data_IF_687769850669
#
_entry.id   IF_687769850669
#
_cell.length_a   1.000
_cell.length_b   1.000
_cell.length_c   1.000
_cell.angle_alpha   90.00
_cell.angle_beta   90.00
_cell.angle_gamma   90.00
#
_symmetry.space_group_name_H-M   'P 1'
#
loop_
_entity.id
_entity.type
_entity.pdbx_description
1 polymer ?
#
# COMPACT_ATOMS: atom_id res chain seq x y z
N UNK A 1 15.60 -42.91 32.09
CA UNK A 1 15.33 -43.33 30.45
C UNK A 1 13.62 -43.78 30.56
N UNK A 2 12.88 -43.58 31.29
CA UNK A 2 11.12 -43.61 31.06
C UNK A 2 10.92 -42.13 30.57
N UNK A 3 11.38 -41.00 31.15
CA UNK A 3 10.91 -39.86 31.10
C UNK A 3 11.66 -38.72 29.67
N UNK A 4 12.61 -39.36 29.26
CA UNK A 4 12.40 -39.02 27.76
C UNK A 4 12.05 -39.47 26.70
N UNK A 5 11.39 -40.82 26.92
CA UNK A 5 10.31 -41.02 25.89
C UNK A 5 9.08 -40.78 25.84
N UNK A 6 8.58 -40.31 27.33
CA UNK A 6 7.39 -39.64 26.48
C UNK A 6 7.76 -38.06 26.53
N UNK A 7 8.45 -37.44 26.75
CA UNK A 7 8.96 -36.15 26.30
C UNK A 7 8.92 -36.50 24.61
N UNK A 8 9.49 -37.56 24.13
CA UNK A 8 9.53 -37.85 22.48
C UNK A 8 8.32 -37.56 21.96
N UNK A 9 7.49 -38.19 22.72
CA UNK A 9 6.29 -38.96 21.98
C UNK A 9 5.01 -37.28 22.40
N UNK A 10 5.16 -36.47 23.70
CA UNK A 10 4.47 -35.75 23.41
C UNK A 10 5.38 -34.36 22.21
N UNK A 11 6.68 -34.52 22.01
CA UNK A 11 7.24 -33.62 20.99
C UNK A 11 6.78 -34.16 19.96
N UNK A 12 6.08 -35.31 19.35
CA UNK A 12 5.84 -35.77 18.03
C UNK A 12 4.66 -35.62 17.74
N UNK A 13 3.24 -35.66 18.81
CA UNK A 13 1.84 -35.29 19.02
C UNK A 13 2.09 -33.90 18.41
N UNK A 14 2.59 -32.95 19.08
CA UNK A 14 2.89 -31.13 19.77
C UNK A 14 3.19 -30.87 17.66
N UNK A 15 4.38 -31.68 17.40
CA UNK A 15 5.19 -31.82 15.96
C UNK A 15 3.52 -32.03 14.80
N UNK A 16 3.08 -32.80 14.93
CA UNK A 16 1.94 -33.16 14.46
C UNK A 16 0.75 -31.99 14.22
N UNK A 17 0.60 -31.78 15.26
CA UNK A 17 -0.65 -31.01 15.74
C UNK A 17 0.19 -28.86 15.28
N UNK A 18 1.14 -28.99 15.54
CA UNK A 18 1.57 -27.74 14.99
C UNK A 18 2.07 -27.58 13.61
N UNK A 19 2.07 -29.07 12.78
CA UNK A 19 2.30 -29.00 11.03
C UNK A 19 1.06 -28.48 10.52
N UNK A 20 0.08 -29.12 11.17
CA UNK A 20 -1.81 -28.57 10.60
C UNK A 20 -1.99 -27.73 9.91
N UNK A 21 -1.55 -26.75 11.25
CA UNK A 21 -1.74 -25.42 10.85
C UNK A 21 -0.72 -23.82 10.20
N UNK A 22 0.56 -25.07 9.68
CA UNK A 22 1.58 -24.32 8.77
C UNK A 22 1.22 -24.60 7.33
N UNK A 23 0.55 -24.75 6.79
CA UNK A 23 -0.31 -24.57 5.16
C UNK A 23 -1.59 -24.65 5.00
N UNK A 24 -2.02 -22.98 5.74
CA UNK A 24 -2.54 -22.38 4.92
C UNK A 24 -1.85 -21.82 3.87
N UNK A 25 -1.92 -21.94 2.49
CA UNK A 25 -1.59 -21.61 1.49
C UNK A 25 -3.11 -20.00 1.65
N UNK A 26 -2.31 -19.35 2.48
CA UNK A 26 -3.46 -17.99 2.61
C UNK A 26 -3.57 -17.73 1.16
N UNK A 27 -4.70 -18.13 0.19
CA UNK A 27 -5.36 -17.14 -0.61
C UNK A 27 -6.05 -16.23 0.08
N UNK A 28 -5.34 -15.23 0.43
CA UNK A 28 -5.90 -13.75 1.03
C UNK A 28 -7.28 -13.39 0.64
N UNK A 29 -8.19 -13.54 1.18
CA UNK A 29 -8.98 -13.04 0.22
C UNK A 29 -9.30 -12.11 0.04
N UNK A 30 -8.72 -10.99 0.49
CA UNK A 30 -8.14 -9.29 0.13
C UNK A 30 -7.75 -9.20 -1.43
N UNK A 31 -6.66 -10.62 -1.48
CA UNK A 31 -5.83 -10.34 -2.81
C UNK A 31 -6.97 -11.16 -3.82
N UNK A 32 -8.07 -12.11 -3.39
CA UNK A 32 -8.88 -12.84 -4.08
C UNK A 32 -9.69 -11.68 -4.75
N UNK A 33 -10.65 -10.41 -3.13
CA UNK A 33 -11.24 -9.62 -3.90
C UNK A 33 -10.64 -8.09 -5.34
N UNK A 34 -9.13 -8.08 -4.86
CA UNK A 34 -8.45 -7.38 -5.71
C UNK A 34 -7.30 -7.80 -6.64
N UNK A 35 -7.76 -8.53 -7.82
CA UNK A 35 -7.01 -9.08 -8.54
C UNK A 35 -6.63 -8.20 -9.50
N UNK A 36 -4.87 -8.53 -9.42
CA UNK A 36 -3.77 -7.49 -9.99
C UNK A 36 -3.60 -8.10 -11.45
N UNK A 37 -4.21 -7.18 -12.28
CA UNK A 37 -4.04 -7.33 -14.10
C UNK A 37 -2.74 -6.44 -14.25
N UNK A 38 -2.47 -7.27 -15.42
CA UNK A 38 -0.80 -7.26 -16.08
C UNK A 38 0.26 -7.24 -15.82
N UNK A 39 0.26 -8.57 -14.86
CA UNK A 39 1.49 -8.26 -13.71
C UNK A 39 2.00 -7.83 -12.89
N UNK A 40 0.72 -7.11 -12.08
CA UNK A 40 0.93 -6.36 -10.99
C UNK A 40 0.60 -7.38 -9.62
N UNK A 41 1.18 -6.98 -8.91
CA UNK A 41 1.61 -7.94 -7.66
C UNK A 41 0.71 -7.41 -6.25
N UNK A 42 0.12 -7.94 -5.84
CA UNK A 42 -1.15 -7.87 -4.78
C UNK A 42 -0.03 -7.74 -3.36
N UNK A 43 -0.45 -6.49 -2.42
CA UNK A 43 0.03 -6.50 -1.16
C UNK A 43 -0.80 -6.35 -0.19
N UNK A 44 -0.82 -7.40 0.55
CA UNK A 44 -1.63 -7.08 1.56
C UNK A 44 -1.25 -6.32 2.79
N UNK A 45 -2.21 -4.99 3.52
CA UNK A 45 -1.76 -4.40 4.14
C UNK A 45 -2.73 -4.59 5.28
N UNK A 46 -3.56 -5.49 5.58
CA UNK A 46 -4.38 -5.93 6.84
C UNK A 46 -5.65 -6.88 5.92
N UNK A 47 -6.42 -7.36 7.75
CA UNK A 47 -7.56 -7.93 7.05
C UNK A 47 -8.55 -7.33 6.46
N UNK A 48 -8.76 -7.94 5.14
CA UNK A 48 -9.74 -7.77 4.43
C UNK A 48 -8.95 -6.10 3.02
N UNK A 49 -7.50 -6.09 3.69
CA UNK A 49 -6.92 -5.03 3.03
C UNK A 49 -6.20 -5.40 1.92
N UNK A 50 -6.03 -4.89 0.68
CA UNK A 50 -5.35 -5.24 0.04
C UNK A 50 -5.04 -4.12 -1.02
N UNK A 51 -3.71 -3.92 -1.83
CA UNK A 51 -3.65 -2.78 -3.16
C UNK A 51 -2.58 -3.88 -3.97
N UNK A 52 -2.90 -3.32 -5.16
CA UNK A 52 -1.90 -3.87 -6.06
C UNK A 52 -0.92 -2.82 -6.85
N UNK A 53 0.38 -3.35 -6.66
CA UNK A 53 1.60 -2.74 -6.85
C UNK A 53 1.62 -2.94 -8.70
N UNK A 54 1.71 -2.32 -9.27
CA UNK A 54 1.61 -1.90 -10.58
C UNK A 54 2.62 -2.02 -11.32
N UNK A 55 3.25 -2.80 -12.61
CA UNK A 55 4.27 -2.87 -12.75
C UNK A 55 4.05 -1.34 -14.17
N UNK A 56 5.66 -1.33 -14.15
CA UNK A 56 6.04 -0.18 -14.93
C UNK A 56 5.10 0.14 -16.10
N UNK A 57 4.53 1.28 -16.51
CA UNK A 57 3.28 1.37 -17.57
C UNK A 57 2.20 1.09 -17.63
N UNK A 58 1.82 0.23 -16.53
CA UNK A 58 -0.02 0.15 -15.75
C UNK A 58 -0.04 0.88 -14.73
N UNK A 59 -1.23 1.32 -14.56
CA UNK A 59 -2.14 2.30 -13.58
C UNK A 59 -3.18 1.75 -13.26
N UNK A 60 -4.19 2.30 -12.33
CA UNK A 60 -5.30 1.58 -11.56
C UNK A 60 -5.34 1.21 -10.85
N UNK A 61 -6.71 0.74 -9.97
CA UNK A 61 -6.64 -0.34 -8.98
C UNK A 61 -6.38 -1.60 -9.41
N UNK A 62 -6.56 -2.07 -9.85
CA UNK A 62 -6.55 -3.46 -10.58
C UNK A 62 -5.04 -3.42 -11.70
N UNK A 63 -4.39 -2.24 -11.81
CA UNK A 63 -3.31 -2.40 -13.05
C UNK A 63 -3.91 -2.68 -14.26
N UNK A 64 -5.10 -1.71 -14.51
CA UNK A 64 -6.01 -2.43 -15.85
C UNK A 64 -5.66 -1.27 -17.30
N UNK A 65 -4.67 -0.20 -16.56
CA UNK A 65 -5.18 1.03 -17.20
C UNK A 65 -3.33 0.78 -17.75
N UNK A 66 -2.92 1.20 -19.28
CA UNK A 66 -1.92 0.91 -19.63
C UNK A 66 -1.60 2.58 -19.71
N UNK A 67 -0.59 2.91 -19.27
CA UNK A 67 0.37 4.24 -18.81
C UNK A 67 0.88 4.49 -20.31
N UNK A 68 -0.27 5.12 -21.14
CA UNK A 68 0.11 5.34 -22.47
C UNK A 68 1.17 7.04 -22.52
N UNK A 69 2.04 7.15 -21.67
CA UNK A 69 2.83 7.89 -21.59
C UNK A 69 4.52 6.96 -22.17
N UNK A 70 3.75 7.23 -23.47
CA UNK A 70 5.03 7.18 -24.82
C UNK A 70 6.40 7.29 -23.81
N UNK A 71 7.26 6.67 -23.82
CA UNK A 71 8.71 7.37 -23.33
C UNK A 71 8.78 8.11 -25.12
N UNK A 72 8.24 9.07 -25.49
CA UNK A 72 9.20 10.08 -25.84
C UNK A 72 10.24 10.52 -24.97
N UNK A 73 11.50 10.56 -24.96
CA UNK A 73 12.49 10.93 -24.61
C UNK A 73 12.18 12.67 -24.55
N UNK A 74 11.81 13.13 -23.61
CA UNK A 74 11.62 14.36 -23.42
C UNK A 74 12.96 15.23 -23.74
N UNK A 75 12.92 16.10 -24.74
CA UNK A 75 14.41 16.71 -24.50
C UNK A 75 14.03 17.69 -23.49
N UNK A 76 15.01 17.58 -22.76
CA UNK A 76 15.42 18.31 -21.23
C UNK A 76 15.27 20.10 -22.03
N UNK A 77 13.50 20.03 -21.56
CA UNK A 77 13.64 21.82 -21.71
C UNK A 77 13.54 22.53 -20.44
N UNK A 78 14.69 22.61 -19.68
CA UNK A 78 14.56 23.71 -18.48
C UNK A 78 13.20 24.33 -18.51
N UNK A 79 12.36 24.39 -17.52
CA UNK A 79 11.45 24.74 -17.41
C UNK A 79 11.66 25.50 -16.15
N UNK A 80 11.97 26.92 -15.90
CA UNK A 80 12.46 27.72 -15.16
C UNK A 80 11.12 27.73 -14.29
N UNK A 81 11.72 27.14 -13.10
CA UNK A 81 10.47 26.74 -12.09
C UNK A 81 10.53 28.07 -11.09
N UNK A 82 9.69 29.12 -11.61
CA UNK A 82 8.86 30.41 -10.66
C UNK A 82 8.70 29.81 -9.57
N UNK A 83 9.16 29.84 -8.48
CA UNK A 83 8.97 29.83 -7.00
C UNK A 83 7.75 29.56 -6.79
N UNK A 84 6.31 28.68 -7.13
CA UNK A 84 5.34 28.48 -7.16
C UNK A 84 4.93 27.92 -5.42
N UNK A 85 5.06 28.57 -4.50
CA UNK A 85 4.38 28.42 -2.65
C UNK A 85 4.40 26.65 -2.81
N UNK A 86 5.28 26.29 -2.61
CA UNK A 86 5.45 25.37 -1.66
C UNK A 86 5.26 25.69 0.09
N UNK A 87 3.97 25.41 0.51
CA UNK A 87 3.35 25.66 1.72
C UNK A 87 4.86 25.04 2.81
N UNK A 88 5.23 25.56 2.58
CA UNK A 88 6.47 24.97 4.34
C UNK A 88 5.60 25.53 5.05
N UNK A 89 4.85 24.36 5.75
CA UNK A 89 4.80 24.20 7.59
C UNK A 89 6.31 23.72 8.28
N UNK A 90 6.53 25.26 9.04
CA UNK A 90 7.62 25.33 9.79
C UNK A 90 8.29 23.78 10.37
N UNK A 91 8.63 22.77 9.59
CA UNK A 91 9.42 21.52 10.83
C UNK A 91 10.09 20.95 9.08
N UNK A 92 11.52 21.14 9.12
CA UNK A 92 12.92 20.52 8.02
C UNK A 92 13.10 18.98 8.68
N UNK A 93 12.13 18.01 9.28
CA UNK A 93 11.57 17.04 8.97
C UNK A 93 10.20 16.42 8.59
N UNK A 94 9.24 17.00 8.16
CA UNK A 94 8.21 16.41 7.70
C UNK A 94 7.87 16.51 6.27
N UNK A 95 8.32 15.24 5.65
CA UNK A 95 7.80 15.61 4.33
C UNK A 95 6.47 14.61 4.06
N UNK A 96 5.44 15.90 3.92
CA UNK A 96 4.32 15.61 3.37
C UNK A 96 4.24 15.56 1.89
N UNK A 97 4.08 14.24 0.92
CA UNK A 97 3.90 14.23 -0.73
C UNK A 97 2.52 14.06 -0.76
N UNK A 98 2.37 14.39 -2.21
CA UNK A 98 1.11 14.17 -3.03
C UNK A 98 1.19 12.63 -2.34
N UNK A 99 0.08 11.75 -2.13
CA UNK A 99 -0.44 10.53 -2.70
C UNK A 99 0.41 9.88 -3.84
N UNK A 100 1.06 9.19 -3.80
CA UNK A 100 1.55 8.64 -5.13
C UNK A 100 0.51 7.92 -5.69
N UNK A 101 0.94 8.22 -7.41
CA UNK A 101 -0.64 7.90 -8.33
C UNK A 101 -1.20 6.49 -8.25
N UNK A 102 -0.35 5.17 -7.20
CA UNK A 102 -0.92 4.04 -7.48
C UNK A 102 -1.31 3.86 -6.37
N UNK A 103 -1.83 4.62 -5.47
CA UNK A 103 -2.75 4.63 -4.32
C UNK A 103 -3.89 5.42 -4.76
N UNK A 104 -4.94 5.14 -4.71
CA UNK A 104 -6.36 5.62 -4.55
C UNK A 104 -6.46 6.54 -3.64
N UNK A 105 -7.01 7.93 -3.77
CA UNK A 105 -7.15 8.70 -3.15
C UNK A 105 -8.26 8.27 -1.90
N UNK A 106 -7.42 7.92 -0.30
CA UNK A 106 -8.95 7.62 0.56
C UNK A 106 -9.48 8.59 0.95
N UNK A 107 -9.26 9.91 0.69
CA UNK A 107 -10.20 10.97 1.23
C UNK A 107 -11.53 10.88 0.79
N UNK A 108 -12.42 11.13 1.37
CA UNK A 108 -13.73 11.25 1.00
C UNK A 108 -14.00 12.76 0.63
N UNK A 109 -15.53 13.11 -0.23
CA UNK A 109 -15.86 14.48 -0.59
C UNK A 109 -14.51 15.38 -1.31
N UNK A 110 -13.61 14.43 -1.87
CA UNK A 110 -12.67 15.76 -3.31
C UNK A 110 -11.68 16.03 -2.07
N UNK A 111 -11.41 15.46 -0.86
CA UNK A 111 -10.64 15.49 -0.05
C UNK A 111 -8.73 15.45 -0.99
N UNK A 112 -7.86 16.31 -0.54
CA UNK A 112 -6.58 15.81 -1.00
C UNK A 112 -5.66 14.66 -0.19
N UNK A 113 -5.08 14.21 -0.79
CA UNK A 113 -4.12 13.30 -0.18
C UNK A 113 -3.08 13.65 -0.39
N UNK A 114 -2.19 13.46 1.10
CA UNK A 114 -1.08 13.81 1.72
C UNK A 114 -0.43 12.12 2.33
N UNK A 115 0.35 11.69 1.62
CA UNK A 115 1.46 10.75 2.80
C UNK A 115 2.66 11.54 3.13
N UNK A 116 3.31 10.81 4.46
CA UNK A 116 4.32 11.06 5.26
C UNK A 116 5.18 9.93 4.69
N UNK A 117 6.49 10.07 4.29
CA UNK A 117 7.47 9.22 4.52
C UNK A 117 8.10 8.64 5.47
N UNK A 118 7.96 9.41 6.35
CA UNK A 118 8.24 9.18 7.80
C UNK A 118 7.87 8.30 8.82
N UNK A 119 6.28 8.76 8.79
CA UNK A 119 5.25 8.02 10.12
C UNK A 119 4.94 6.81 9.22
N UNK A 120 4.98 6.94 7.64
CA UNK A 120 4.65 5.95 6.67
C UNK A 120 2.54 6.22 6.73
N UNK A 121 1.72 7.35 7.16
CA UNK A 121 0.43 7.86 7.28
C UNK A 121 0.28 8.50 6.01
N UNK A 122 -1.29 8.60 5.64
CA UNK A 122 -1.66 9.11 5.01
C UNK A 122 -2.38 10.31 6.18
N UNK A 123 -3.01 11.02 5.49
CA UNK A 123 -3.06 12.67 6.15
C UNK A 123 -4.32 13.28 4.71
N UNK A 124 -5.39 13.56 4.87
CA UNK A 124 -6.43 14.11 4.47
C UNK A 124 -6.70 15.72 4.66
N UNK A 125 -6.65 16.33 3.37
CA UNK A 125 -7.00 17.67 3.92
C UNK A 125 -8.47 17.86 3.10
N UNK A 126 -9.04 18.61 3.87
CA UNK A 126 -10.48 18.22 3.83
C UNK A 126 -10.86 19.69 3.53
N UNK A 127 -12.38 19.35 2.41
CA UNK A 127 -12.97 20.76 1.75
C UNK A 127 -14.03 21.44 3.41
N UNK A 128 -14.16 22.70 2.98
CA UNK A 128 -15.26 22.67 4.50
C UNK A 128 -16.20 22.55 4.87
N UNK A 129 -16.47 21.93 5.82
CA UNK A 129 -17.96 20.86 6.39
C UNK A 129 -17.51 19.63 6.56
N UNK A 130 -16.13 18.74 6.19
CA UNK A 130 -15.93 17.93 6.36
C UNK A 130 -14.63 17.60 7.32
N UNK A 131 -14.46 17.01 8.12
CA UNK A 131 -14.13 16.95 9.91
C UNK A 131 -12.99 16.13 10.02
N UNK A 132 -13.52 14.56 9.47
CA UNK A 132 -12.48 13.14 10.29
C UNK A 132 -11.05 13.30 9.21
N UNK A 133 -10.13 12.54 9.57
CA UNK A 133 -9.26 11.81 8.60
C UNK A 133 -9.41 11.40 7.52
N UNK A 134 -10.52 10.87 6.72
CA UNK A 134 -10.78 10.85 5.53
C UNK A 134 -11.70 11.89 5.05
N UNK A 135 -12.03 13.07 5.39
CA UNK A 135 -12.95 13.53 5.00
C UNK A 135 -14.63 13.25 5.14
N UNK A 136 -15.14 12.72 5.89
CA UNK A 136 -16.53 11.93 5.90
C UNK A 136 -17.48 13.46 6.63
#
# INVERSE_FOLDING_TARGET
MRNCVFLIIICLLVCNITCLNKSKRQINASCRQVPCMNGGKCIQVGINLAYCACRNGYLGKSCELKNSISTTSIPSTTTTTTKTNLITTFDPNVYYLPCPSNVPNPCFNNGKCFYSTLTKTINCECLPGFIDTFCI
#
